data_IF_158245394894
#
_entry.id   IF_158245394894
#
_cell.length_a   1.000
_cell.length_b   1.000
_cell.length_c   1.000
_cell.angle_alpha   90.00
_cell.angle_beta   90.00
_cell.angle_gamma   90.00
#
_symmetry.space_group_name_H-M   'P 1'
#
loop_
_entity.id
_entity.type
_entity.pdbx_description
1 polymer ?
#
# COMPACT_ATOMS: atom_id res chain seq x y z
N UNK A 1 -23.21 -34.52 3.26
CA UNK A 1 -23.66 -33.14 3.20
C UNK A 1 -24.52 -32.83 1.82
N UNK A 2 -25.60 -32.17 1.64
CA UNK A 2 -26.12 -31.57 0.26
C UNK A 2 -25.41 -30.75 -0.30
N UNK A 3 -25.29 -30.40 -1.68
CA UNK A 3 -24.59 -30.03 -2.69
C UNK A 3 -24.91 -28.51 -2.55
N UNK A 4 -26.03 -28.30 -1.80
CA UNK A 4 -26.32 -26.70 -1.46
C UNK A 4 -25.15 -26.05 -0.01
N UNK A 5 -25.34 -27.11 0.86
CA UNK A 5 -24.60 -26.74 1.71
C UNK A 5 -23.00 -26.89 1.44
N UNK A 6 -22.58 -27.19 0.56
CA UNK A 6 -21.40 -27.30 0.38
C UNK A 6 -20.69 -26.10 -0.59
N UNK A 7 -21.51 -25.66 -1.84
CA UNK A 7 -22.00 -24.19 -2.04
C UNK A 7 -21.89 -23.17 -1.02
N UNK A 8 -22.37 -23.25 0.21
CA UNK A 8 -22.63 -22.17 0.64
C UNK A 8 -22.03 -22.36 1.78
N UNK A 9 -20.90 -23.05 2.04
CA UNK A 9 -19.16 -23.02 2.80
C UNK A 9 -18.48 -22.80 1.78
N UNK A 10 -18.38 -23.10 0.45
CA UNK A 10 -17.21 -22.08 -0.54
C UNK A 10 -17.72 -21.25 -0.61
N UNK A 11 -18.71 -20.75 -0.89
CA UNK A 11 -18.92 -19.04 -1.00
C UNK A 11 -18.61 -18.13 0.64
N UNK A 12 -18.50 -18.68 1.18
CA UNK A 12 -18.45 -18.47 3.04
C UNK A 12 -16.62 -18.34 3.00
N UNK A 13 -16.01 -19.18 2.52
CA UNK A 13 -14.41 -19.52 1.92
C UNK A 13 -14.06 -18.45 1.36
N UNK A 14 -14.69 -17.96 0.34
CA UNK A 14 -14.00 -17.35 -0.72
C UNK A 14 -14.34 -15.57 -0.09
N UNK A 15 -15.35 -15.94 0.60
CA UNK A 15 -15.29 -14.48 0.84
C UNK A 15 -14.79 -13.83 2.00
N UNK A 16 -14.13 -14.90 3.00
CA UNK A 16 -13.26 -15.00 4.48
C UNK A 16 -11.49 -14.32 3.55
N UNK A 17 -11.53 -15.18 2.08
CA UNK A 17 -10.40 -15.05 1.61
C UNK A 17 -10.10 -13.46 0.64
N UNK A 18 -11.55 -13.21 0.58
CA UNK A 18 -10.99 -11.33 -0.26
C UNK A 18 -10.97 -10.76 0.84
N UNK A 19 -11.84 -10.87 2.12
CA UNK A 19 -11.48 -9.84 3.33
C UNK A 19 -10.05 -9.81 3.99
N UNK A 20 -9.46 -10.93 3.78
CA UNK A 20 -7.99 -11.39 4.09
C UNK A 20 -7.23 -10.57 2.65
N UNK A 21 -7.36 -10.70 1.44
CA UNK A 21 -7.15 -9.80 0.51
C UNK A 21 -7.30 -8.46 0.62
N UNK A 22 -8.00 -7.80 1.20
CA UNK A 22 -8.96 -5.97 1.14
C UNK A 22 -7.66 -5.91 2.15
N UNK A 23 -7.87 -6.46 3.44
CA UNK A 23 -7.09 -6.07 4.36
C UNK A 23 -5.40 -6.17 4.36
N UNK A 24 -4.81 -6.95 3.35
CA UNK A 24 -3.59 -6.98 2.98
C UNK A 24 -3.18 -5.49 2.14
N UNK A 25 -4.24 -5.63 0.98
CA UNK A 25 -3.70 -4.73 0.41
C UNK A 25 -3.89 -3.43 0.79
N UNK A 26 -4.99 -2.94 1.89
CA UNK A 26 -4.98 -1.77 2.70
C UNK A 26 -3.29 -1.20 3.24
N UNK A 27 -2.89 -2.35 4.01
CA UNK A 27 -1.85 -2.04 4.33
C UNK A 27 -0.89 -1.84 3.56
N UNK A 28 -0.28 -2.47 2.25
CA UNK A 28 0.23 -2.01 1.28
C UNK A 28 -0.11 -1.09 0.97
N UNK A 29 -0.98 -0.68 1.10
CA UNK A 29 -1.34 0.99 -0.08
C UNK A 29 -0.88 2.08 1.16
N UNK A 30 -0.81 1.91 2.71
CA UNK A 30 -0.73 2.65 3.45
C UNK A 30 0.92 2.57 3.50
N UNK A 31 1.61 1.50 3.88
CA UNK A 31 2.90 1.65 3.30
C UNK A 31 3.67 2.44 2.41
N UNK A 32 2.85 2.26 1.17
CA UNK A 32 3.01 2.94 0.04
C UNK A 32 3.04 4.53 0.36
N UNK A 33 1.90 4.69 0.35
CA UNK A 33 1.48 6.45 0.71
C UNK A 33 2.55 7.11 1.66
N UNK A 34 3.38 5.82 2.80
CA UNK A 34 4.50 6.50 3.60
C UNK A 34 4.99 6.52 3.19
N UNK A 35 5.21 6.08 2.35
CA UNK A 35 6.79 6.20 1.56
C UNK A 35 6.84 7.18 0.23
N UNK A 36 5.86 7.58 -0.35
CA UNK A 36 5.55 8.67 -1.43
C UNK A 36 5.45 9.84 -0.38
N UNK A 37 5.04 10.47 0.91
CA UNK A 37 5.12 11.34 1.48
C UNK A 37 6.22 11.78 2.30
N UNK A 38 7.13 10.71 2.63
CA UNK A 38 8.39 10.24 2.91
C UNK A 38 9.34 11.13 2.05
N UNK A 39 9.45 10.73 0.52
CA UNK A 39 9.83 11.06 -0.44
C UNK A 39 9.53 12.68 -1.33
N UNK A 40 8.57 12.94 -0.81
CA UNK A 40 8.52 14.24 -0.81
C UNK A 40 8.32 15.26 0.02
N UNK A 41 8.50 15.21 1.64
CA UNK A 41 9.39 15.77 2.12
C UNK A 41 11.28 15.73 2.64
N UNK A 42 11.67 14.69 2.01
CA UNK A 42 12.92 14.41 2.07
C UNK A 42 13.93 15.26 1.34
N UNK A 43 14.77 15.93 1.92
CA UNK A 43 15.78 16.73 1.51
C UNK A 43 16.89 16.38 1.13
N UNK A 44 16.89 15.53 -0.30
CA UNK A 44 18.08 14.99 -1.22
C UNK A 44 19.24 15.82 -1.02
N UNK A 45 19.18 17.36 -0.70
CA UNK A 45 20.71 17.83 -0.46
C UNK A 45 21.10 16.92 0.97
N UNK A 46 20.35 16.84 2.02
CA UNK A 46 21.37 16.48 2.84
C UNK A 46 21.36 14.84 2.78
N UNK A 47 21.22 13.66 1.84
CA UNK A 47 21.61 12.44 1.70
C UNK A 47 22.59 12.56 1.62
N UNK A 48 23.45 11.00 1.95
CA UNK A 48 24.67 10.41 1.46
C UNK A 48 24.90 10.92 0.24
N UNK A 49 26.22 10.94 -0.71
CA UNK A 49 26.24 10.73 -1.67
C UNK A 49 26.97 9.12 -2.16
N UNK A 50 26.77 8.16 -1.40
CA UNK A 50 27.04 6.84 -1.87
C UNK A 50 26.31 5.81 -2.48
N UNK A 51 26.69 5.02 -2.54
CA UNK A 51 26.07 4.15 -3.96
C UNK A 51 24.37 3.59 -3.48
N UNK A 52 25.53 2.82 -2.20
CA UNK A 52 23.89 2.18 -1.47
C UNK A 52 23.07 2.95 -1.38
N UNK A 53 22.45 4.38 -0.70
CA UNK A 53 21.72 5.39 -0.57
C UNK A 53 21.02 5.53 -2.04
N UNK A 54 21.82 6.10 -3.19
CA UNK A 54 21.60 6.83 -4.44
C UNK A 54 20.90 5.07 -4.91
N UNK A 55 21.40 3.91 -4.54
CA UNK A 55 20.29 2.75 -5.07
C UNK A 55 19.05 2.64 -4.78
N UNK A 56 18.97 2.42 -3.49
CA UNK A 56 17.90 2.11 -2.68
C UNK A 56 16.79 3.86 -2.65
N UNK A 57 17.02 4.78 -3.07
CA UNK A 57 16.37 5.68 -3.60
C UNK A 57 16.16 5.94 -5.23
N UNK A 58 17.18 5.64 -5.98
CA UNK A 58 16.30 5.11 -7.63
C UNK A 58 15.04 3.71 -7.35
N UNK A 59 15.76 2.67 -6.50
CA UNK A 59 14.53 1.73 -6.19
C UNK A 59 12.72 2.15 -5.86
N UNK A 60 13.54 2.97 -5.01
CA UNK A 60 12.31 3.81 -4.27
C UNK A 60 11.03 4.49 -5.40
N UNK A 61 11.70 5.36 -6.32
CA UNK A 61 11.37 6.20 -7.29
C UNK A 61 10.88 5.60 -8.12
N UNK A 62 11.67 4.80 -8.63
CA UNK A 62 10.64 3.41 -9.80
C UNK A 62 9.78 2.79 -9.34
N UNK A 63 9.46 2.17 -8.14
CA UNK A 63 8.40 2.04 -7.67
C UNK A 63 7.28 2.80 -7.06
N UNK A 64 7.25 3.91 -6.99
CA UNK A 64 6.40 4.71 -6.62
C UNK A 64 5.93 5.34 -8.08
N UNK A 65 6.86 5.41 -9.06
CA UNK A 65 6.51 6.01 -10.31
C UNK A 65 5.95 5.51 -11.28
N UNK A 66 6.19 3.86 -10.94
CA UNK A 66 5.55 2.45 -11.73
C UNK A 66 3.66 2.04 -11.15
N UNK A 67 3.53 3.29 -10.10
CA UNK A 67 2.11 2.92 -9.95
C UNK A 67 1.43 3.31 -10.54
N UNK A 68 -0.13 3.37 -10.65
CA UNK A 68 -1.20 3.71 -11.84
C UNK A 68 -1.27 5.60 -11.07
N UNK A 69 -1.90 5.96 -11.22
CA UNK A 69 -2.35 7.21 -10.52
C UNK A 69 -3.58 7.16 -9.66
N UNK A 70 -4.47 6.37 -9.68
CA UNK A 70 -5.06 6.03 -9.16
C UNK A 70 -5.00 5.32 -7.82
N UNK A 71 -3.69 4.01 -7.91
CA UNK A 71 -3.43 3.32 -6.71
C UNK A 71 -2.36 4.58 -6.03
N UNK A 72 -1.86 5.35 -6.40
CA UNK A 72 -0.77 6.10 -5.57
C UNK A 72 -1.55 7.65 -5.19
N UNK A 73 -2.55 7.91 -5.67
CA UNK A 73 -4.04 8.61 -5.17
C UNK A 73 -4.38 7.80 -3.90
N UNK A 74 -5.29 6.48 -3.80
CA UNK A 74 -5.66 5.36 -3.01
C UNK A 74 -4.41 5.33 -1.74
N UNK A 75 -3.39 5.56 -1.78
CA UNK A 75 -2.26 4.80 -1.07
C UNK A 75 -2.27 6.52 -0.50
N UNK A 76 -2.12 7.75 -0.72
CA UNK A 76 -1.88 9.02 -0.04
C UNK A 76 -2.91 9.37 0.69
N UNK A 77 -4.40 9.01 0.36
CA UNK A 77 -5.59 9.02 0.62
C UNK A 77 -5.62 8.46 2.14
N UNK A 78 -4.77 6.93 2.01
CA UNK A 78 -5.09 6.23 3.27
C UNK A 78 -3.64 6.49 4.61
N UNK A 79 -2.62 6.91 4.24
CA UNK A 79 -2.56 7.70 5.33
C UNK A 79 -2.56 8.78 5.46
N UNK A 80 -3.23 9.82 4.80
CA UNK A 80 -3.84 11.05 5.79
C UNK A 80 -4.90 10.46 6.57
N UNK A 81 -6.01 9.56 5.82
CA UNK A 81 -6.94 9.23 6.93
C UNK A 81 -6.31 8.90 8.44
N UNK A 82 -5.25 8.13 8.44
CA UNK A 82 -4.86 7.82 9.75
C UNK A 82 -3.87 8.78 10.35
N UNK A 83 -3.15 10.08 9.75
CA UNK A 83 -2.75 11.13 9.89
C UNK A 83 -3.37 12.08 11.10
N UNK A 84 -5.10 11.86 10.36
CA UNK A 84 -6.47 12.55 10.63
C UNK A 84 -6.89 11.95 11.59
N UNK A 85 -6.95 12.26 12.78
CA UNK A 85 -7.38 11.31 13.62
C UNK A 85 -8.40 12.26 13.96
N UNK A 86 -10.20 12.39 13.42
CA UNK A 86 -11.06 12.96 13.64
C UNK A 86 -10.79 14.01 15.00
N UNK A 87 -11.30 15.47 14.53
CA UNK A 87 -11.60 16.55 15.45
C UNK A 87 -12.60 16.49 16.59
#
# INVERSE_FOLDING_TARGET
MSLHAMKEDEARLLREEIELLMNERRQLLQVTGAAAVFVANLDTESLPDDADTIDAAEMLAEQLNGLSEETLKDALESVRAELDPAE
#
